data_IF_694092625682
#
_entry.id   IF_694092625682
#
_cell.length_a   1.000
_cell.length_b   1.000
_cell.length_c   1.000
_cell.angle_alpha   90.00
_cell.angle_beta   90.00
_cell.angle_gamma   90.00
#
_symmetry.space_group_name_H-M   'P 1'
#
loop_
_entity.id
_entity.type
_entity.pdbx_description
1 polymer ?
#
# COMPACT_ATOMS: atom_id res chain seq x y z
N UNK A 1 -24.10 -8.78 26.68
CA UNK A 1 -23.42 -7.33 27.29
C UNK A 1 -22.03 -7.11 26.47
N UNK A 2 -21.14 -6.67 25.82
CA UNK A 2 -20.14 -6.39 25.89
C UNK A 2 -19.69 -5.02 25.74
N UNK A 3 -19.46 -4.41 26.87
CA UNK A 3 -19.08 -2.77 27.67
C UNK A 3 -17.43 -3.72 27.90
N UNK A 4 -16.55 -3.63 26.83
CA UNK A 4 -15.25 -2.38 27.00
C UNK A 4 -14.53 -2.18 25.74
N UNK A 5 -14.70 -1.32 24.85
CA UNK A 5 -13.20 -1.12 23.87
C UNK A 5 -12.64 -0.69 23.98
N UNK A 6 -11.82 -0.08 25.26
CA UNK A 6 -12.23 0.83 26.11
C UNK A 6 -11.02 1.83 26.53
N UNK A 7 -10.75 3.07 25.55
CA UNK A 7 -11.41 4.32 26.13
C UNK A 7 -11.10 5.30 25.00
N UNK A 8 -11.61 5.23 23.92
CA UNK A 8 -11.54 5.09 22.25
C UNK A 8 -10.14 4.66 22.04
N UNK A 9 -9.71 3.66 22.08
CA UNK A 9 -8.42 2.92 22.20
C UNK A 9 -7.27 4.21 22.24
N UNK A 10 -6.50 4.77 23.77
CA UNK A 10 -7.61 5.98 24.04
C UNK A 10 -6.98 7.44 23.14
N UNK A 11 -8.22 7.72 22.78
CA UNK A 11 -8.54 8.67 21.87
C UNK A 11 -7.40 8.85 20.73
N UNK A 12 -7.09 8.06 19.55
CA UNK A 12 -6.48 7.78 18.59
C UNK A 12 -5.15 8.32 19.16
N UNK A 13 -4.45 7.61 20.37
CA UNK A 13 -3.29 7.78 21.79
C UNK A 13 -3.48 9.55 21.34
N UNK A 14 -4.21 10.47 21.49
CA UNK A 14 -3.72 11.81 22.06
C UNK A 14 -3.80 12.76 20.81
N UNK A 15 -4.68 11.97 19.63
CA UNK A 15 -4.45 12.72 18.19
C UNK A 15 -3.19 12.71 17.77
N UNK A 16 -2.32 11.48 17.83
CA UNK A 16 -1.23 11.22 17.15
C UNK A 16 -0.19 11.18 18.50
N UNK A 17 -0.13 12.00 19.26
CA UNK A 17 0.56 13.17 20.09
C UNK A 17 0.82 14.34 19.92
N UNK A 18 -0.12 14.62 19.50
CA UNK A 18 -0.09 16.51 18.98
C UNK A 18 0.48 16.77 17.91
N UNK A 19 0.50 16.04 16.82
CA UNK A 19 0.89 16.90 15.49
C UNK A 19 2.68 16.29 15.39
N UNK A 20 3.09 15.82 15.85
CA UNK A 20 4.19 14.25 15.12
C UNK A 20 6.27 15.30 14.94
N UNK A 21 6.43 14.29 15.95
CA UNK A 21 7.70 13.59 15.06
C UNK A 21 8.15 12.86 15.92
N UNK A 22 7.45 11.50 15.84
CA UNK A 22 7.96 10.09 15.88
C UNK A 22 8.51 9.34 15.01
N UNK A 23 8.99 7.81 15.21
CA UNK A 23 9.35 7.00 14.52
C UNK A 23 8.75 6.14 13.76
N UNK A 24 9.11 5.81 12.17
CA UNK A 24 7.69 5.23 11.59
C UNK A 24 7.46 4.02 11.53
N UNK A 25 8.43 3.31 12.77
CA UNK A 25 7.88 1.95 13.11
C UNK A 25 6.97 1.77 14.12
N UNK A 26 6.21 2.77 14.43
CA UNK A 26 4.74 2.97 15.70
C UNK A 26 3.62 3.44 15.06
N UNK A 27 3.97 4.21 14.27
CA UNK A 27 3.02 4.57 13.33
C UNK A 27 2.37 3.40 12.57
N UNK A 28 2.88 2.67 12.10
CA UNK A 28 2.54 1.42 11.57
C UNK A 28 2.16 0.55 12.59
N UNK A 29 1.89 0.34 13.54
CA UNK A 29 1.36 -0.71 14.42
C UNK A 29 0.08 0.07 15.28
N UNK A 30 0.34 1.31 15.26
CA UNK A 30 -0.78 2.23 15.84
C UNK A 30 -2.16 1.92 14.45
N UNK A 31 -1.79 2.19 13.34
CA UNK A 31 -2.62 2.14 11.88
C UNK A 31 -3.02 0.86 11.99
N UNK A 32 -2.56 -0.35 12.20
CA UNK A 32 -3.28 -1.70 12.45
C UNK A 32 -4.02 -2.04 13.36
N UNK A 33 -3.93 -1.50 14.41
CA UNK A 33 -4.53 -1.56 15.49
C UNK A 33 -5.84 -0.79 15.49
N UNK A 34 -6.02 0.76 14.92
CA UNK A 34 -7.13 1.60 14.92
C UNK A 34 -7.74 0.61 13.23
N UNK A 35 -7.11 0.17 12.28
CA UNK A 35 -8.16 -0.31 11.27
C UNK A 35 -8.94 -2.22 11.66
N UNK A 36 -8.35 -2.82 12.91
CA UNK A 36 -9.00 -3.95 13.52
C UNK A 36 -10.10 -3.49 14.61
N UNK A 37 -9.77 -1.99 15.29
CA UNK A 37 -10.77 -1.71 15.85
C UNK A 37 -12.12 -1.35 15.05
N UNK A 38 -12.26 -1.43 13.55
CA UNK A 38 -13.54 -1.28 12.64
C UNK A 38 -14.03 0.10 12.94
N UNK A 39 -15.35 0.11 12.66
CA UNK A 39 -15.54 1.47 12.64
C UNK A 39 -15.92 2.59 14.24
N UNK A 40 -15.93 1.55 14.81
CA UNK A 40 -15.49 2.52 16.74
C UNK A 40 -14.49 3.31 16.48
N UNK A 41 -13.47 3.61 15.35
CA UNK A 41 -12.53 4.36 15.62
C UNK A 41 -12.72 5.28 14.51
N UNK A 42 -13.92 5.82 13.71
CA UNK A 42 -13.98 6.86 13.02
C UNK A 42 -14.83 7.67 13.77
N UNK A 43 -15.33 7.75 14.56
CA UNK A 43 -16.07 9.06 15.57
C UNK A 43 -14.36 9.57 15.83
N UNK A 44 -13.63 9.01 16.65
CA UNK A 44 -12.49 10.10 17.27
C UNK A 44 -11.47 10.36 16.05
N UNK A 45 -11.29 9.52 14.97
CA UNK A 45 -10.75 10.26 13.75
C UNK A 45 -11.67 11.36 13.03
N UNK A 46 -12.78 11.54 13.22
CA UNK A 46 -13.72 12.93 12.37
C UNK A 46 -13.39 13.82 13.84
N UNK A 47 -13.44 13.48 15.12
CA UNK A 47 -13.41 14.71 16.26
C UNK A 47 -11.43 15.40 16.09
N UNK A 48 -11.15 14.51 15.72
CA UNK A 48 -9.45 14.71 15.70
C UNK A 48 -9.36 15.82 14.12
N UNK A 49 -9.77 15.17 13.23
CA UNK A 49 -9.61 16.00 11.90
C UNK A 49 -10.40 17.06 11.98
N UNK A 50 -11.53 17.49 12.85
CA UNK A 50 -12.55 18.56 12.81
C UNK A 50 -11.73 19.58 13.77
N UNK A 51 -10.44 19.72 14.46
CA UNK A 51 -10.08 20.15 15.27
C UNK A 51 -8.86 21.01 14.65
N UNK A 52 -8.07 20.62 13.74
CA UNK A 52 -6.78 21.14 13.12
C UNK A 52 -7.66 22.08 12.40
N UNK A 53 -6.94 23.13 12.61
CA UNK A 53 -7.20 24.11 11.52
C UNK A 53 -6.44 24.03 9.71
N UNK A 54 -7.06 23.81 8.88
CA UNK A 54 -6.51 22.94 7.85
C UNK A 54 -6.51 24.39 6.12
N UNK A 55 -7.18 25.71 6.87
CA UNK A 55 -6.47 26.83 6.28
C UNK A 55 -5.16 27.10 6.03
N UNK A 56 -4.30 27.25 6.46
CA UNK A 56 -2.56 26.97 6.65
C UNK A 56 -2.22 26.28 6.22
N UNK A 57 -1.00 26.34 5.07
CA UNK A 57 -0.14 24.95 4.83
C UNK A 57 0.94 25.13 5.89
N UNK A 58 1.09 24.76 6.99
CA UNK A 58 2.45 24.50 7.81
C UNK A 58 1.76 24.12 9.09
N UNK A 59 2.43 23.52 10.11
CA UNK A 59 3.50 23.00 10.17
C UNK A 59 4.12 21.52 9.28
N UNK A 60 5.48 21.58 9.18
CA UNK A 60 5.53 19.93 9.10
C UNK A 60 4.93 18.87 9.60
N UNK A 61 4.08 17.66 8.86
CA UNK A 61 3.80 16.74 9.47
C UNK A 61 2.23 16.49 9.91
N UNK A 62 1.91 17.55 8.71
CA UNK A 62 0.31 17.69 9.23
C UNK A 62 -0.49 17.38 7.48
N UNK A 63 0.42 17.47 6.95
CA UNK A 63 -0.28 16.47 5.39
C UNK A 63 0.29 15.03 5.94
N UNK A 64 1.23 14.28 6.51
CA UNK A 64 1.69 12.73 6.98
C UNK A 64 0.36 12.97 8.00
N UNK A 65 -0.10 13.70 8.80
CA UNK A 65 -1.43 13.24 9.23
C UNK A 65 -2.53 13.45 9.18
N UNK A 66 -2.90 13.88 8.13
CA UNK A 66 -4.02 14.09 7.16
C UNK A 66 -4.01 13.09 6.36
N UNK A 67 -2.95 12.74 5.85
CA UNK A 67 -2.62 11.58 5.16
C UNK A 67 -3.23 10.15 5.92
N UNK A 68 -2.55 9.79 6.85
CA UNK A 68 -2.71 8.45 7.67
C UNK A 68 -3.80 8.95 8.63
N UNK A 69 -4.55 9.62 8.84
CA UNK A 69 -5.96 9.64 9.98
C UNK A 69 -7.20 9.09 8.43
N UNK A 70 -6.92 9.79 7.75
CA UNK A 70 -7.49 9.50 6.59
C UNK A 70 -7.48 8.48 5.54
N UNK A 71 -6.51 7.52 5.86
CA UNK A 71 -6.49 6.52 4.92
C UNK A 71 -6.77 5.47 6.12
N UNK A 72 -7.01 5.39 7.30
CA UNK A 72 -7.41 4.79 8.29
C UNK A 72 -8.92 4.79 8.07
N UNK A 73 -9.64 6.02 7.97
CA UNK A 73 -10.82 6.07 7.88
C UNK A 73 -11.45 5.55 6.96
N UNK A 74 -10.54 5.67 5.55
CA UNK A 74 -10.61 4.68 4.02
C UNK A 74 -11.09 3.61 4.35
N UNK A 75 -9.96 2.90 4.63
CA UNK A 75 -9.48 1.23 5.07
C UNK A 75 -10.29 0.62 5.39
N UNK A 76 -11.28 1.67 6.52
CA UNK A 76 -12.43 1.33 7.95
C UNK A 76 -13.78 1.27 6.95
N UNK A 77 -14.27 2.58 6.49
CA UNK A 77 -15.37 2.53 5.68
C UNK A 77 -15.38 4.17 4.61
N UNK A 78 -14.94 3.33 3.53
CA UNK A 78 -14.45 4.36 2.36
C UNK A 78 -15.88 5.32 2.43
N UNK A 79 -17.25 5.24 2.51
CA UNK A 79 -18.47 6.41 2.25
C UNK A 79 -18.41 7.16 3.83
N UNK A 80 -17.76 7.32 5.24
CA UNK A 80 -17.76 7.50 6.28
C UNK A 80 -16.17 8.80 6.00
N UNK A 81 -15.13 7.94 5.37
CA UNK A 81 -13.90 8.53 5.08
C UNK A 81 -14.44 10.01 3.68
N UNK A 82 -15.40 9.61 2.71
CA UNK A 82 -15.81 10.40 1.27
C UNK A 82 -16.63 11.20 2.25
N UNK A 83 -17.73 10.99 3.59
CA UNK A 83 -18.43 11.90 4.07
C UNK A 83 -17.45 12.90 4.81
N UNK A 84 -16.55 12.85 5.69
CA UNK A 84 -15.28 13.77 5.97
C UNK A 84 -14.74 14.34 5.43
N UNK A 85 -14.10 13.98 4.09
CA UNK A 85 -13.70 14.64 2.95
C UNK A 85 -14.47 15.85 2.34
N UNK A 86 -15.92 15.24 2.32
CA UNK A 86 -16.73 16.64 1.66
C UNK A 86 -16.99 17.56 3.07
N UNK A 87 -17.44 17.32 4.31
CA UNK A 87 -17.74 18.05 5.08
C UNK A 87 -16.16 18.92 5.51
N UNK A 88 -14.65 18.85 5.57
CA UNK A 88 -13.74 19.28 5.70
C UNK A 88 -13.56 20.40 4.60
N UNK A 89 -13.88 20.15 3.01
CA UNK A 89 -13.53 21.00 1.95
C UNK A 89 -14.43 21.35 2.06
N UNK A 90 -16.04 21.48 2.37
CA UNK A 90 -16.89 22.20 2.31
C UNK A 90 -17.03 23.47 3.33
N UNK A 91 -16.51 23.22 4.41
CA UNK A 91 -15.97 24.36 5.25
C UNK A 91 -14.99 26.08 5.05
N UNK A 92 -15.23 25.92 3.64
CA UNK A 92 -14.26 27.15 2.93
C UNK A 92 -12.78 27.73 3.45
N UNK A 93 -12.46 26.47 4.73
CA UNK A 93 -11.21 27.44 4.99
C UNK A 93 -9.64 26.31 5.01
N UNK A 94 -10.20 24.70 3.63
CA UNK A 94 -9.24 24.05 3.08
C UNK A 94 -8.46 24.35 2.33
N UNK A 95 -7.24 24.35 2.59
CA UNK A 95 -6.25 24.76 1.96
C UNK A 95 -6.30 23.89 0.74
N UNK A 96 -5.60 24.66 -0.56
CA UNK A 96 -5.77 23.63 -1.77
C UNK A 96 -5.01 22.39 -2.01
N UNK A 97 -3.91 22.69 -1.03
CA UNK A 97 -3.30 20.85 -0.89
C UNK A 97 -3.45 20.18 -0.30
N UNK A 98 -4.65 20.18 0.76
CA UNK A 98 -4.77 18.97 1.62
C UNK A 98 -6.63 18.78 1.09
N UNK A 99 -7.02 19.81 0.18
CA UNK A 99 -8.49 19.26 -0.64
C UNK A 99 -7.63 18.34 -1.45
N UNK A 100 -6.68 18.44 -2.00
CA UNK A 100 -5.99 17.64 -3.58
C UNK A 100 -5.57 16.24 -2.70
N UNK A 101 -4.79 16.42 -1.65
CA UNK A 101 -4.86 15.30 -0.65
C UNK A 101 -5.91 14.06 -0.01
N UNK A 102 -6.95 15.12 0.39
CA UNK A 102 -8.30 14.70 -0.13
C UNK A 102 -9.20 13.90 -0.48
N UNK A 103 -8.77 14.71 -2.04
CA UNK A 103 -9.37 14.20 -3.12
C UNK A 103 -8.57 12.56 -3.63
N UNK A 104 -7.76 12.84 -3.44
CA UNK A 104 -6.73 11.53 -4.10
C UNK A 104 -6.81 10.65 -3.01
N UNK A 105 -6.65 10.26 -1.85
CA UNK A 105 -7.40 10.00 -1.04
C UNK A 105 -8.95 8.72 -1.08
N UNK A 106 -9.84 9.91 -1.29
CA UNK A 106 -11.01 9.16 -1.44
C UNK A 106 -11.51 8.63 -3.13
N UNK A 107 -10.32 8.69 -3.98
CA UNK A 107 -10.71 8.48 -5.39
C UNK A 107 -10.42 7.28 -5.71
N UNK A 108 -9.44 6.68 -4.54
CA UNK A 108 -8.82 5.39 -4.43
C UNK A 108 -10.33 4.02 -3.69
N UNK A 109 -11.45 4.04 -4.68
CA UNK A 109 -12.35 3.15 -4.27
C UNK A 109 -12.36 1.66 -4.31
N UNK A 110 -13.00 1.06 -3.64
CA UNK A 110 -12.93 -0.51 -4.07
C UNK A 110 -13.54 -0.77 -4.72
N UNK A 111 -14.64 -0.30 -5.47
CA UNK A 111 -15.55 -0.37 -6.30
C UNK A 111 -14.84 -0.35 -7.48
N UNK A 112 -13.98 0.54 -8.34
CA UNK A 112 -12.66 0.47 -9.26
C UNK A 112 -12.57 -0.74 -9.27
N UNK A 113 -12.32 -1.89 -8.37
CA UNK A 113 -11.49 -3.33 -8.73
C UNK A 113 -12.82 -4.22 -8.47
N UNK A 114 -12.40 -4.99 -9.42
CA UNK A 114 -13.09 -6.69 -9.09
C UNK A 114 -12.23 -7.33 -8.08
N UNK A 115 -12.81 -8.22 -7.32
CA UNK A 115 -12.30 -8.84 -5.70
C UNK A 115 -12.55 -10.31 -6.14
N UNK A 116 -11.73 -10.97 -6.07
CA UNK A 116 -10.92 -12.41 -6.09
C UNK A 116 -10.60 -12.89 -4.77
N UNK A 117 -10.88 -14.53 -4.75
CA UNK A 117 -10.18 -14.62 -3.30
C UNK A 117 -9.26 -15.83 -3.68
N UNK A 118 -8.03 -15.71 -3.23
CA UNK A 118 -7.05 -17.03 -3.33
C UNK A 118 -6.64 -17.18 -2.31
N UNK A 119 -6.47 -18.17 -1.39
CA UNK A 119 -6.36 -19.05 -0.54
C UNK A 119 -6.72 -17.86 0.82
N UNK A 120 -7.52 -17.28 0.89
CA UNK A 120 -8.09 -16.55 2.17
C UNK A 120 -7.68 -15.06 1.42
N UNK A 121 -6.58 -15.15 1.03
CA UNK A 121 -6.40 -13.43 0.46
C UNK A 121 -7.41 -12.84 -0.44
N UNK A 122 -7.59 -11.49 -0.32
CA UNK A 122 -8.33 -10.74 -1.07
C UNK A 122 -7.48 -9.99 -1.87
N UNK A 123 -7.65 -10.26 -3.29
CA UNK A 123 -6.96 -9.80 -4.52
C UNK A 123 -7.96 -8.64 -5.40
N UNK A 124 -7.76 -7.74 -5.40
CA UNK A 124 -8.22 -6.45 -5.67
C UNK A 124 -7.78 -5.92 -8.17
N UNK A 125 -8.56 -6.46 -8.30
CA UNK A 125 -7.65 -6.25 -9.80
C UNK A 125 -8.85 -5.12 -10.43
N UNK A 126 -7.66 -3.83 -10.77
CA UNK A 126 -8.35 -2.62 -11.35
C UNK A 126 -9.35 -2.76 -12.50
N UNK A 127 -10.63 -2.52 -12.52
CA UNK A 127 -11.68 -2.22 -13.53
C UNK A 127 -11.52 -2.26 -14.65
N UNK A 128 -9.84 -1.06 -14.41
CA UNK A 128 -9.19 -0.53 -15.87
C UNK A 128 -8.56 -2.17 -16.98
N UNK A 129 -8.19 -2.71 -16.59
CA UNK A 129 -7.47 -3.72 -17.16
C UNK A 129 -8.91 -4.73 -17.87
N UNK A 130 -8.46 -4.92 -18.94
CA UNK A 130 -9.69 -5.50 -19.70
C UNK A 130 -9.41 -6.96 -19.44
N UNK A 131 -8.33 -7.68 -19.42
CA UNK A 131 -8.36 -8.78 -19.12
C UNK A 131 -7.98 -9.88 -17.53
N UNK A 132 -8.88 -9.20 -16.54
CA UNK A 132 -9.28 -9.27 -15.09
C UNK A 132 -9.45 -10.98 -15.02
N UNK A 133 -9.87 -12.03 -15.30
CA UNK A 133 -9.92 -13.30 -14.85
C UNK A 133 -8.90 -14.08 -15.74
N UNK A 134 -8.03 -13.67 -16.87
CA UNK A 134 -6.99 -13.98 -17.10
C UNK A 134 -5.60 -13.68 -15.86
N UNK A 135 -5.75 -12.26 -15.74
CA UNK A 135 -4.97 -11.76 -14.37
C UNK A 135 -4.94 -12.52 -12.81
N UNK A 136 -5.92 -12.69 -12.59
CA UNK A 136 -6.32 -13.10 -11.10
C UNK A 136 -5.99 -14.89 -11.25
N UNK A 137 -6.23 -15.77 -12.69
CA UNK A 137 -5.89 -16.64 -12.95
C UNK A 137 -3.97 -16.78 -12.25
N UNK A 138 -3.51 -15.87 -12.94
CA UNK A 138 -1.78 -15.66 -13.06
C UNK A 138 -1.46 -16.25 -11.76
N UNK A 139 -2.07 -14.79 -10.98
CA UNK A 139 -2.14 -14.75 -9.34
C UNK A 139 -2.14 -16.01 -8.67
N UNK A 140 -3.90 -16.41 -8.57
CA UNK A 140 -3.53 -17.61 -7.83
C UNK A 140 -2.97 -18.59 -8.28
N UNK A 141 -2.35 -19.24 -9.77
CA UNK A 141 -1.17 -20.13 -9.57
C UNK A 141 0.15 -19.83 -9.31
N UNK A 142 1.01 -18.34 -9.17
CA UNK A 142 1.97 -17.85 -8.61
C UNK A 142 1.96 -17.66 -6.80
N UNK A 143 0.41 -17.77 -6.45
CA UNK A 143 0.30 -17.55 -5.09
C UNK A 143 -0.25 -19.25 -4.12
N UNK A 144 -0.52 -20.04 -5.52
CA UNK A 144 -0.07 -21.29 -5.07
C UNK A 144 1.07 -22.48 -4.28
N UNK A 145 2.07 -21.57 -5.01
CA UNK A 145 3.04 -21.65 -5.16
C UNK A 145 3.93 -21.51 -3.53
N UNK A 146 3.54 -20.44 -3.03
CA UNK A 146 3.90 -19.68 -1.66
C UNK A 146 3.91 -20.69 -0.28
N UNK A 147 4.33 -20.48 0.43
CA UNK A 147 4.67 -21.28 2.11
C UNK A 147 2.92 -20.52 2.47
N UNK A 148 1.68 -20.85 3.34
CA UNK A 148 1.01 -19.96 4.19
C UNK A 148 1.89 -18.65 4.61
N UNK A 149 2.24 -19.72 5.76
CA UNK A 149 2.87 -18.45 7.08
C UNK A 149 4.08 -17.37 5.60
N UNK A 150 4.16 -16.86 4.41
CA UNK A 150 4.81 -16.11 4.00
C UNK A 150 3.58 -15.10 3.32
N UNK A 151 2.59 -15.70 3.18
CA UNK A 151 1.53 -14.76 2.67
C UNK A 151 0.49 -14.00 3.82
N UNK A 152 0.66 -15.11 5.16
CA UNK A 152 -0.21 -14.67 5.97
C UNK A 152 0.16 -12.97 6.74
N UNK A 153 -1.40 -12.44 6.94
CA UNK A 153 -1.39 -11.14 7.39
C UNK A 153 -1.08 -9.94 6.35
N UNK A 154 -0.96 -10.70 5.23
CA UNK A 154 -1.53 -9.88 3.58
C UNK A 154 -2.68 -9.74 3.74
N UNK A 155 -2.99 -8.24 3.70
CA UNK A 155 -4.47 -7.72 3.78
C UNK A 155 -5.13 -7.91 2.21
N UNK A 156 -4.39 -7.20 1.37
CA UNK A 156 -4.77 -7.00 0.34
C UNK A 156 -3.65 -7.02 -0.68
N UNK A 157 -3.94 -7.37 -1.98
CA UNK A 157 -3.12 -7.34 -3.34
C UNK A 157 -4.05 -6.45 -4.40
N UNK A 158 -3.43 -5.49 -4.18
CA UNK A 158 -3.79 -4.23 -5.56
C UNK A 158 -2.93 -4.51 -6.80
N UNK A 159 -4.16 -4.62 -7.95
CA UNK A 159 -3.67 -4.73 -9.22
C UNK A 159 -4.06 -3.55 -10.06
N UNK A 160 -3.07 -2.97 -10.39
CA UNK A 160 -3.44 -1.41 -11.17
C UNK A 160 -2.65 -1.69 -12.40
N UNK A 161 -3.36 -1.02 -13.33
CA UNK A 161 -2.94 -0.75 -14.51
C UNK A 161 -1.20 0.13 -14.48
N UNK A 162 -0.72 -0.35 -15.25
CA UNK A 162 0.93 0.72 -15.65
C UNK A 162 0.33 1.67 -16.24
N UNK A 163 -0.12 3.07 -15.66
CA UNK A 163 0.25 4.59 -16.34
C UNK A 163 1.03 4.85 -15.79
N UNK A 164 1.25 6.45 -16.19
CA UNK A 164 2.21 6.61 -15.71
C UNK A 164 3.24 6.88 -14.51
N UNK A 165 3.13 5.38 -13.92
CA UNK A 165 4.07 5.15 -12.96
C UNK A 165 4.91 4.37 -12.94
N UNK A 166 6.05 5.16 -11.85
CA UNK A 166 7.47 4.61 -12.35
C UNK A 166 8.12 3.50 -11.36
N UNK A 167 7.12 2.92 -10.57
CA UNK A 167 7.54 1.59 -9.96
C UNK A 167 6.57 0.55 -10.54
N UNK A 168 7.07 -1.13 -9.93
CA UNK A 168 6.66 -2.05 -10.92
C UNK A 168 5.55 -2.61 -9.49
N UNK A 169 5.48 -2.88 -8.31
CA UNK A 169 5.44 -3.08 -6.91
C UNK A 169 5.31 -2.42 -6.27
N UNK A 170 4.83 -1.95 -5.11
CA UNK A 170 4.72 -1.48 -3.98
C UNK A 170 4.24 -2.40 -2.95
N UNK A 171 5.01 -2.89 -1.93
CA UNK A 171 4.36 -3.10 -0.42
C UNK A 171 4.35 -1.83 0.42
N UNK A 172 3.16 -1.53 1.11
CA UNK A 172 2.44 -0.67 1.78
C UNK A 172 3.04 -1.35 3.10
N UNK A 173 3.69 -1.33 4.08
CA UNK A 173 3.97 -1.89 5.05
C UNK A 173 2.83 -1.94 6.22
N UNK A 174 2.28 -0.47 6.25
CA UNK A 174 1.18 -0.13 7.06
C UNK A 174 0.56 -0.93 6.80
N UNK A 175 -0.11 -1.33 5.89
CA UNK A 175 -1.48 -1.58 5.56
C UNK A 175 -1.45 -3.18 4.98
N UNK A 176 -0.24 -3.69 5.61
CA UNK A 176 0.29 -5.36 4.32
C UNK A 176 -0.59 -5.37 3.59
N UNK A 177 -0.42 -4.28 2.66
CA UNK A 177 -1.31 -4.14 1.44
C UNK A 177 -0.11 -4.23 0.00
N UNK A 178 -0.16 -5.04 -0.45
CA UNK A 178 0.75 -4.90 -2.17
C UNK A 178 0.15 -4.54 -3.31
N UNK A 179 0.68 -4.06 -3.88
CA UNK A 179 0.25 -2.94 -5.11
C UNK A 179 1.12 -3.61 -6.24
N UNK A 180 0.51 -4.09 -7.17
CA UNK A 180 1.48 -4.59 -8.60
C UNK A 180 0.91 -3.73 -9.52
N UNK A 181 2.10 -3.65 -10.18
CA UNK A 181 1.51 -2.84 -11.77
C UNK A 181 1.47 -3.73 -12.86
N UNK A 182 0.57 -4.26 -13.38
CA UNK A 182 0.06 -4.93 -14.78
C UNK A 182 0.49 -4.27 -15.63
N UNK A 183 0.92 -4.71 -16.75
CA UNK A 183 1.93 -4.26 -18.31
C UNK A 183 0.17 -4.51 -19.09
N UNK A 184 -0.07 -3.41 -19.82
CA UNK A 184 -0.27 -3.91 -20.94
C UNK A 184 -2.33 -4.06 -20.56
N UNK A 185 -2.51 -4.04 -21.75
CA UNK A 185 -4.22 -3.81 -21.85
C UNK A 185 -4.63 -5.42 -22.36
N UNK A 186 -4.14 -6.50 -23.07
CA UNK A 186 -5.09 -7.06 -23.37
C UNK A 186 -3.77 -8.54 -23.48
N UNK A 187 -2.75 -8.77 -23.62
CA UNK A 187 -2.22 -9.53 -22.61
C UNK A 187 -0.31 -9.32 -22.31
N UNK A 188 0.17 -9.33 -21.47
CA UNK A 188 1.56 -9.76 -21.09
C UNK A 188 2.44 -10.42 -21.78
N UNK A 189 3.32 -9.87 -22.59
CA UNK A 189 4.51 -11.26 -22.82
C UNK A 189 5.04 -11.63 -22.23
N UNK A 190 5.36 -12.79 -22.62
CA UNK A 190 5.62 -13.92 -21.38
C UNK A 190 6.83 -13.19 -20.53
N UNK A 191 7.55 -12.22 -21.14
CA UNK A 191 8.88 -11.60 -19.63
C UNK A 191 8.02 -10.56 -19.31
N UNK A 192 7.15 -9.75 -19.73
CA UNK A 192 6.12 -9.26 -18.51
C UNK A 192 6.04 -9.71 -17.48
N UNK A 193 4.96 -11.01 -17.39
CA UNK A 193 4.72 -12.12 -16.76
C UNK A 193 5.67 -12.24 -16.15
N UNK A 194 6.46 -12.57 -16.27
CA UNK A 194 7.84 -13.62 -15.64
C UNK A 194 8.40 -12.15 -14.54
N UNK A 195 8.42 -11.26 -15.48
CA UNK A 195 9.05 -9.72 -14.07
C UNK A 195 7.91 -9.35 -13.21
N UNK A 196 6.24 -9.31 -13.43
CA UNK A 196 5.14 -8.70 -12.61
C UNK A 196 5.27 -9.81 -11.59
N UNK A 197 5.69 -11.21 -12.13
CA UNK A 197 5.66 -12.45 -10.59
C UNK A 197 7.11 -12.07 -9.92
N UNK A 198 8.13 -12.11 -10.19
CA UNK A 198 9.57 -11.87 -9.28
C UNK A 198 8.56 -10.52 -8.52
N UNK A 199 8.45 -9.40 -9.45
CA UNK A 199 8.32 -8.24 -7.96
C UNK A 199 6.78 -8.54 -7.10
N UNK A 200 5.89 -9.30 -7.16
CA UNK A 200 5.37 -10.49 -6.38
C UNK A 200 6.11 -10.81 -5.46
N UNK A 201 7.10 -12.03 -5.63
CA UNK A 201 7.76 -12.30 -4.57
C UNK A 201 8.69 -11.35 -3.66
N UNK A 202 8.93 -9.86 -4.75
CA UNK A 202 9.91 -9.24 -3.74
C UNK A 202 8.97 -8.58 -2.69
N UNK A 203 7.83 -8.42 -2.71
CA UNK A 203 6.80 -7.34 -2.18
C UNK A 203 6.70 -8.11 -1.22
N UNK A 204 6.06 -9.94 -1.46
CA UNK A 204 5.88 -10.81 -0.37
C UNK A 204 7.34 -10.83 0.27
N UNK A 205 8.74 -10.97 -0.46
CA UNK A 205 9.63 -10.97 0.30
C UNK A 205 9.97 -9.57 1.56
N UNK A 206 9.51 -8.63 1.39
CA UNK A 206 9.31 -7.31 1.98
C UNK A 206 8.62 -7.52 3.45
N UNK A 207 7.38 -8.21 3.04
CA UNK A 207 6.49 -8.79 4.02
C UNK A 207 6.55 -9.50 5.02
N UNK A 208 7.51 -10.68 4.40
CA UNK A 208 8.01 -11.60 5.43
C UNK A 208 9.19 -11.15 6.39
N UNK A 209 10.17 -10.56 5.65
CA UNK A 209 11.08 -9.62 6.54
C UNK A 209 10.45 -8.98 7.63
N UNK A 210 9.32 -7.87 7.55
CA UNK A 210 8.91 -6.91 8.63
C UNK A 210 10.04 -6.07 9.24
N UNK A 211 11.05 -6.32 9.30
CA UNK A 211 11.74 -5.82 10.43
C UNK A 211 13.25 -4.67 10.39
N UNK A 212 12.96 -3.91 9.15
CA UNK A 212 14.06 -3.11 8.82
C UNK A 212 13.24 -2.06 7.84
N UNK A 213 13.56 -0.82 8.63
CA UNK A 213 12.77 0.53 8.02
C UNK A 213 12.85 0.73 6.43
N UNK A 214 11.83 1.48 6.03
CA UNK A 214 11.85 0.98 4.30
C UNK A 214 13.13 1.38 3.72
N UNK A 215 13.63 0.80 2.49
CA UNK A 215 14.49 1.46 2.06
C UNK A 215 15.98 1.04 2.03
N UNK A 216 16.48 0.13 3.05
CA UNK A 216 17.90 0.10 3.89
C UNK A 216 18.35 -1.29 2.44
N UNK A 217 19.60 -0.90 2.10
CA UNK A 217 20.03 -1.39 1.07
C UNK A 217 19.98 -3.11 1.66
N UNK A 218 20.10 -3.19 2.86
CA UNK A 218 19.73 -4.86 3.14
C UNK A 218 18.49 -5.37 3.26
N UNK A 219 17.38 -4.33 3.78
CA UNK A 219 15.93 -4.57 3.01
C UNK A 219 15.46 -5.31 1.99
N UNK A 220 15.91 -4.49 0.99
CA UNK A 220 16.00 -4.85 -0.34
C UNK A 220 16.57 -5.77 -0.74
N UNK A 221 18.13 -6.18 -0.36
CA UNK A 221 18.82 -7.29 -0.76
C UNK A 221 17.74 -8.92 0.12
N UNK A 222 17.47 -8.67 0.87
CA UNK A 222 16.33 -9.89 1.42
C UNK A 222 14.90 -9.77 0.64
N UNK A 223 14.68 -8.59 0.58
CA UNK A 223 13.73 -9.48 -0.59
C UNK A 223 14.19 -9.80 -1.29
N UNK A 224 15.07 -9.50 -2.54
CA UNK A 224 15.57 -9.34 -3.81
C UNK A 224 16.25 -11.02 -3.14
N UNK A 225 16.95 -11.76 -2.92
CA UNK A 225 16.69 -13.03 -1.72
C UNK A 225 15.93 -14.25 -1.84
N UNK A 226 14.46 -13.49 -0.85
CA UNK A 226 13.73 -13.93 -1.15
C UNK A 226 12.93 -14.31 -2.56
N UNK A 227 12.70 -13.36 -3.45
CA UNK A 227 11.90 -13.54 -4.44
C UNK A 227 12.72 -14.43 -5.73
N UNK A 228 14.45 -14.34 -5.28
CA UNK A 228 15.34 -15.03 -6.27
C UNK A 228 14.73 -16.83 -6.19
N UNK A 229 14.47 -16.70 -4.67
CA UNK A 229 14.44 -18.34 -3.71
C UNK A 229 12.89 -18.49 -4.00
N UNK A 230 12.08 -17.75 -4.23
CA UNK A 230 10.87 -18.25 -4.86
C UNK A 230 10.49 -18.55 -6.67
N UNK A 231 10.92 -17.49 -7.12
CA UNK A 231 11.33 -17.78 -8.40
C UNK A 231 11.54 -18.78 -9.28
N UNK A 232 12.90 -19.03 -8.37
CA UNK A 232 13.81 -20.41 -9.23
C UNK A 232 13.14 -21.76 -8.66
N UNK A 233 12.26 -21.52 -7.55
CA UNK A 233 11.43 -23.04 -7.37
C UNK A 233 10.59 -23.16 -8.17
N UNK A 234 9.75 -21.81 -8.56
CA UNK A 234 8.68 -21.68 -9.65
C UNK A 234 9.05 -22.52 -10.76
N UNK A 235 10.50 -21.99 -11.49
CA UNK A 235 10.74 -21.91 -12.95
C UNK A 235 11.72 -22.42 -12.90
N UNK A 236 12.41 -23.87 -12.80
CA UNK A 236 13.25 -24.78 -12.29
C UNK A 236 14.37 -24.25 -13.75
N UNK A 237 13.55 -24.28 -15.17
CA UNK A 237 14.74 -24.43 -16.08
C UNK A 237 14.79 -22.81 -16.45
N UNK A 238 14.28 -21.94 -15.57
CA UNK A 238 15.05 -20.52 -15.93
C UNK A 238 15.87 -20.50 -14.97
N UNK A 239 15.68 -20.81 -13.46
CA UNK A 239 17.00 -20.92 -12.54
C UNK A 239 18.20 -21.48 -12.31
N UNK A 240 18.44 -22.69 -13.60
CA UNK A 240 19.27 -22.90 -13.51
C UNK A 240 20.20 -22.91 -14.65
N UNK A 241 19.81 -21.52 -15.22
CA UNK A 241 20.64 -21.18 -16.83
C UNK A 241 20.90 -19.39 -16.30
N UNK A 242 21.64 -19.24 -17.94
CA UNK A 242 22.00 -17.70 -17.99
C UNK A 242 20.92 -16.64 -18.33
N UNK A 243 19.70 -16.70 -18.79
CA UNK A 243 18.34 -16.64 -19.03
C UNK A 243 18.03 -16.10 -17.24
N UNK A 244 18.35 -16.51 -16.58
CA UNK A 244 17.66 -16.23 -15.00
C UNK A 244 18.29 -15.00 -14.87
N UNK A 245 19.59 -15.03 -15.22
CA UNK A 245 20.23 -13.73 -14.34
C UNK A 245 19.82 -12.31 -15.40
N UNK A 246 19.61 -12.70 -16.74
CA UNK A 246 19.05 -11.60 -17.75
C UNK A 246 17.48 -11.04 -17.20
N UNK A 247 16.93 -11.69 -17.01
CA UNK A 247 15.62 -11.48 -16.14
C UNK A 247 15.65 -10.64 -14.90
N UNK A 248 15.98 -11.27 -14.03
CA UNK A 248 16.41 -10.88 -12.43
C UNK A 248 17.21 -9.56 -12.53
N UNK A 249 18.43 -9.19 -13.46
CA UNK A 249 19.28 -8.12 -13.55
C UNK A 249 18.31 -6.51 -14.18
N UNK A 250 17.48 -7.10 -14.98
CA UNK A 250 16.51 -6.36 -15.62
C UNK A 250 15.38 -6.09 -14.76
N UNK A 251 14.61 -6.63 -13.86
CA UNK A 251 13.71 -6.40 -12.55
C UNK A 251 14.59 -5.59 -11.80
N UNK A 252 15.69 -5.85 -11.04
CA UNK A 252 16.18 -5.05 -10.19
C UNK A 252 17.35 -3.85 -11.03
N UNK A 253 17.60 -3.53 -11.92
CA UNK A 253 18.25 -2.91 -12.09
C UNK A 253 17.16 -1.96 -12.88
N UNK A 254 15.98 -1.89 -12.64
CA UNK A 254 14.95 -1.01 -12.81
C UNK A 254 13.86 -0.91 -11.59
N UNK A 255 14.27 -1.35 -10.36
CA UNK A 255 13.52 -1.10 -9.36
C UNK A 255 14.57 -0.12 -8.13
N UNK A 256 15.73 -0.25 -8.67
CA UNK A 256 16.93 0.89 -8.12
C UNK A 256 17.19 1.99 -8.90
N UNK A 257 16.93 2.29 -10.12
CA UNK A 257 16.47 3.31 -10.83
C UNK A 257 15.06 4.68 -10.42
N UNK A 258 14.56 3.57 -9.92
CA UNK A 258 13.38 4.61 -9.52
C UNK A 258 13.19 5.10 -7.64
N UNK A 259 14.46 4.94 -7.19
CA UNK A 259 14.37 6.23 -6.04
C UNK A 259 14.17 7.02 -6.38
N UNK A 260 13.17 7.65 -5.63
CA UNK A 260 12.33 9.39 -6.14
C UNK A 260 13.89 9.92 -5.48
N UNK A 261 14.08 10.89 -6.36
CA UNK A 261 14.53 11.96 -5.48
C UNK A 261 13.67 12.57 -4.25
N UNK A 262 14.96 12.58 -3.32
CA UNK A 262 14.55 12.88 -2.07
C UNK A 262 13.33 14.19 -2.12
N UNK A 263 12.01 14.41 -1.80
CA UNK A 263 11.43 15.46 -1.63
C UNK A 263 11.77 16.82 -0.62
N UNK A 264 13.59 16.50 -1.29
CA UNK A 264 14.29 18.28 -0.73
C UNK A 264 13.95 19.31 -1.37
N UNK A 265 13.09 19.18 -2.55
CA UNK A 265 12.84 20.66 -3.57
C UNK A 265 11.35 21.39 -3.27
N UNK A 266 10.76 21.62 -1.90
CA UNK A 266 10.28 22.20 -2.26
C UNK A 266 10.83 23.14 -1.27
N UNK A 267 11.75 24.18 -2.11
CA UNK A 267 12.23 25.22 -1.52
C UNK A 267 11.21 26.83 -1.50
N UNK A 268 10.79 27.47 -0.51
CA UNK A 268 9.77 28.31 -1.62
C UNK A 268 9.73 28.99 -2.61
N UNK A 269 8.27 29.32 -3.35
CA UNK A 269 8.22 30.41 -3.60
C UNK A 269 6.42 30.77 -3.03
#
# INVERSE_FOLDING_TARGET
>A
MIEDSTDGERRVWAVIKANATVDPLDDLVAHIRAVDAGPAVLPVIQEALFKIDWSRPTPRGKVGLLTALMLVAHDVDEKVARSISADLTSCGSCHPLFRQRLKSICQLTVENFQEYHVRGLRLFVSRDLLCRPRVAAYLNDWLEGLPEQDVAGIRRIYIVERKARKFWGEYLRVLSNITLVWRGWNAQSVRERLATEYTLYHEIGHHVHRHQGPGSGESEALADSYALSRFAKAHPLIGNGALGAFTIAFAVGKVRKNELPELDDYQEQ
#
